data_IF_431206957008
#
_entry.id   IF_431206957008
#
_cell.length_a   1.000
_cell.length_b   1.000
_cell.length_c   1.000
_cell.angle_alpha   90.00
_cell.angle_beta   90.00
_cell.angle_gamma   90.00
#
_symmetry.space_group_name_H-M   'P 1'
#
loop_
_entity.id
_entity.type
_entity.pdbx_description
1 polymer ?
#
# COMPACT_ATOMS: atom_id res chain seq x y z
N UNK A 1 14.32 2.36 -8.72
CA UNK A 1 14.27 3.57 -9.47
C UNK A 1 12.88 3.19 -9.92
N UNK A 2 12.22 4.79 -9.37
CA UNK A 2 10.76 5.12 -9.90
C UNK A 2 11.02 5.78 -11.03
N UNK A 3 10.28 6.03 -12.43
CA UNK A 3 9.50 6.94 -12.98
C UNK A 3 7.85 7.63 -13.23
N UNK A 4 8.03 8.58 -13.85
CA UNK A 4 6.47 8.50 -14.25
C UNK A 4 6.66 8.85 -15.95
N UNK A 5 5.64 8.17 -16.42
CA UNK A 5 5.35 8.52 -18.17
C UNK A 5 4.07 8.80 -18.69
N UNK A 6 3.46 9.08 -19.39
CA UNK A 6 1.84 8.97 -20.05
C UNK A 6 1.19 10.08 -19.58
N UNK A 7 1.84 11.42 -19.33
CA UNK A 7 1.60 12.39 -18.59
C UNK A 7 0.39 11.82 -16.95
N UNK A 8 0.86 10.38 -16.33
CA UNK A 8 1.08 10.24 -14.85
C UNK A 8 1.50 11.45 -14.15
N UNK A 9 0.50 11.73 -13.55
CA UNK A 9 1.71 12.77 -12.16
C UNK A 9 1.68 12.20 -11.01
N UNK A 10 2.44 12.88 -9.87
CA UNK A 10 2.66 12.30 -8.29
C UNK A 10 2.79 13.53 -8.09
N UNK A 11 1.27 13.26 -7.06
CA UNK A 11 1.31 14.35 -5.76
C UNK A 11 0.87 13.51 -4.76
N UNK A 12 1.63 14.32 -3.24
CA UNK A 12 1.53 14.08 -2.27
C UNK A 12 0.92 13.14 -1.43
N UNK A 13 1.82 11.35 -1.82
CA UNK A 13 1.56 10.11 -1.72
C UNK A 13 0.51 9.66 -2.73
N UNK A 14 0.08 10.37 -3.95
CA UNK A 14 -0.76 9.68 -4.55
C UNK A 14 -0.24 9.80 -6.16
N UNK A 15 -0.75 8.82 -7.21
CA UNK A 15 -0.71 8.80 -8.20
C UNK A 15 -1.98 9.38 -9.33
N UNK A 16 -1.83 10.42 -9.91
CA UNK A 16 -2.62 11.12 -10.85
C UNK A 16 -3.39 10.76 -11.99
N UNK A 17 -3.86 10.39 -12.64
CA UNK A 17 -4.72 9.75 -13.66
C UNK A 17 -4.85 10.39 -14.53
N UNK A 18 -4.37 10.84 -15.85
CA UNK A 18 -4.09 11.92 -16.98
C UNK A 18 -5.53 11.77 -17.51
N UNK A 19 -5.93 10.63 -18.03
CA UNK A 19 -7.12 10.24 -18.70
C UNK A 19 -7.76 8.87 -18.35
N UNK A 20 -9.08 9.22 -18.70
CA UNK A 20 -9.98 8.35 -18.41
C UNK A 20 -9.52 6.57 -19.31
N UNK A 21 -10.24 5.20 -18.51
CA UNK A 21 -9.58 4.45 -19.41
C UNK A 21 -9.62 3.11 -18.59
N UNK A 22 -9.14 1.87 -18.96
CA UNK A 22 -8.54 0.92 -18.06
C UNK A 22 -7.21 1.07 -17.31
N UNK A 23 -7.01 0.84 -16.46
CA UNK A 23 -5.60 0.80 -16.01
C UNK A 23 -5.08 -0.23 -15.32
N UNK A 24 -4.02 -1.25 -15.14
CA UNK A 24 -3.40 -2.20 -14.13
C UNK A 24 -2.97 -1.33 -13.65
N UNK A 25 -3.38 -1.41 -11.77
CA UNK A 25 -2.64 -1.43 -10.77
C UNK A 25 -2.17 -2.28 -9.85
N UNK A 26 -0.97 -2.00 -9.49
CA UNK A 26 0.06 -2.94 -8.75
C UNK A 26 0.32 -2.22 -7.71
N UNK A 27 0.87 -3.25 -6.30
CA UNK A 27 1.59 -2.72 -5.32
C UNK A 27 2.16 -4.13 -4.67
N UNK A 28 3.57 -3.98 -4.31
CA UNK A 28 4.09 -4.90 -3.06
C UNK A 28 4.41 -4.13 -1.99
N UNK A 29 3.76 -3.94 -0.48
CA UNK A 29 3.87 -3.55 0.76
C UNK A 29 5.04 -4.49 1.47
N UNK A 30 5.58 -4.42 2.06
CA UNK A 30 6.55 -5.11 3.00
C UNK A 30 6.59 -4.44 4.10
N UNK A 31 6.48 -5.15 5.58
CA UNK A 31 6.66 -4.76 6.50
C UNK A 31 7.06 -5.72 6.93
N UNK A 32 8.01 -5.00 7.95
CA UNK A 32 9.34 -5.50 9.22
C UNK A 32 9.00 -5.39 10.45
N UNK A 33 8.66 -6.07 11.24
CA UNK A 33 8.36 -6.67 12.75
C UNK A 33 10.14 -6.80 13.23
N UNK A 34 10.33 -5.88 14.24
CA UNK A 34 11.26 -6.53 15.57
C UNK A 34 10.76 -6.82 16.34
N UNK A 35 12.13 -7.68 17.06
CA UNK A 35 11.08 -8.31 18.31
C UNK A 35 12.55 -8.09 19.27
N UNK A 36 12.47 -7.34 20.03
CA UNK A 36 13.40 -7.14 21.42
C UNK A 36 13.98 -8.45 22.11
N UNK A 37 15.00 -8.92 22.35
CA UNK A 37 15.39 -9.88 22.91
C UNK A 37 15.34 -9.09 24.38
N UNK A 38 14.14 -10.47 24.99
CA UNK A 38 14.24 -10.04 26.70
C UNK A 38 14.56 -9.05 27.41
N UNK A 39 13.92 -8.29 27.65
CA UNK A 39 13.93 -6.93 27.86
C UNK A 39 12.16 -6.05 28.13
N UNK A 40 12.05 -6.39 29.61
CA UNK A 40 10.32 -5.83 29.47
C UNK A 40 10.03 -4.83 29.50
N UNK A 41 9.26 -4.29 27.93
CA UNK A 41 8.36 -3.47 27.80
C UNK A 41 8.58 -3.13 26.15
N UNK A 42 7.42 -4.06 25.77
CA UNK A 42 6.54 -3.04 24.47
C UNK A 42 5.69 -4.81 24.44
N UNK A 43 4.74 -4.73 25.07
CA UNK A 43 3.18 -5.00 24.41
C UNK A 43 2.48 -4.32 23.73
N UNK A 44 3.61 -3.74 22.58
CA UNK A 44 2.69 -3.11 21.54
C UNK A 44 0.93 -3.58 21.09
N UNK A 45 0.16 -2.84 21.51
CA UNK A 45 -1.24 -3.47 20.73
C UNK A 45 -1.03 -3.83 19.28
N UNK A 46 -0.38 -4.70 18.92
CA UNK A 46 -0.23 -4.73 17.28
C UNK A 46 -0.73 -6.00 17.01
N UNK A 47 -1.66 -5.08 15.67
CA UNK A 47 -3.45 -5.57 15.57
C UNK A 47 -2.45 -6.97 14.17
N UNK A 48 -3.61 -7.63 14.77
CA UNK A 48 -2.68 -9.35 14.54
C UNK A 48 -3.04 -9.51 12.86
N UNK A 49 -3.53 -8.58 12.17
CA UNK A 49 -3.01 -8.74 10.89
C UNK A 49 -2.45 -7.45 10.15
N UNK A 50 -1.58 -7.20 9.07
CA UNK A 50 -1.45 -6.22 8.54
C UNK A 50 -2.00 -5.89 7.21
N UNK A 51 -2.25 -5.28 6.77
CA UNK A 51 -3.36 -5.25 5.21
C UNK A 51 -2.22 -3.59 4.93
N UNK A 52 -2.96 -3.90 3.89
CA UNK A 52 -2.28 -2.54 2.53
C UNK A 52 -4.13 -2.60 2.08
N UNK A 53 -4.03 -1.44 1.27
CA UNK A 53 -5.31 -1.10 1.25
C UNK A 53 -4.72 -0.11 -0.21
N UNK A 54 -5.56 -0.63 -1.53
CA UNK A 54 -5.49 -0.03 -2.77
C UNK A 54 -6.87 1.19 -2.81
N UNK A 55 -6.79 2.69 -2.39
CA UNK A 55 -7.59 3.44 -2.45
C UNK A 55 -7.77 4.34 -3.86
N UNK A 56 -8.81 4.87 -4.15
CA UNK A 56 -9.29 6.09 -5.28
C UNK A 56 -9.38 7.20 -4.09
N UNK A 57 -8.76 8.41 -4.61
CA UNK A 57 -9.87 9.07 -4.46
C UNK A 57 -10.12 10.61 -5.38
N UNK A 58 -11.26 10.84 -5.57
CA UNK A 58 -12.26 11.59 -6.58
C UNK A 58 -13.33 12.77 -6.18
N UNK A 59 -13.20 14.22 -6.70
CA UNK A 59 -13.90 14.46 -5.47
C UNK A 59 -15.56 14.37 -6.38
N UNK A 60 -15.19 14.05 -7.42
CA UNK A 60 -16.78 13.54 -8.20
C UNK A 60 -17.57 12.14 -7.82
N UNK A 61 -16.83 11.93 -6.70
CA UNK A 61 -17.26 10.20 -6.16
C UNK A 61 -18.28 10.86 -4.98
N UNK A 62 -19.45 9.89 -4.84
CA UNK A 62 -19.96 10.05 -3.51
C UNK A 62 -19.16 9.60 -2.55
N UNK A 63 -19.23 9.87 -1.23
CA UNK A 63 -18.56 9.50 0.08
C UNK A 63 -17.30 10.21 0.45
N UNK A 64 -17.60 11.32 0.36
CA UNK A 64 -16.25 12.05 0.52
C UNK A 64 -15.10 11.86 -0.61
N UNK A 65 -15.49 11.55 -1.51
CA UNK A 65 -14.80 11.14 -2.77
C UNK A 65 -13.76 9.77 -2.84
N UNK A 66 -13.60 9.45 -1.25
CA UNK A 66 -12.56 8.48 -1.62
C UNK A 66 -13.09 6.38 -1.63
N UNK A 67 -12.92 6.14 -2.16
CA UNK A 67 -13.29 4.86 -2.69
C UNK A 67 -11.70 3.36 -2.54
N UNK A 68 -12.57 2.39 -1.54
CA UNK A 68 -11.68 1.18 -1.40
C UNK A 68 -11.68 0.41 -2.53
N UNK A 69 -10.56 0.30 -3.38
CA UNK A 69 -10.76 -0.44 -4.73
C UNK A 69 -10.53 -1.90 -4.52
N UNK A 70 -9.43 -2.41 -3.46
CA UNK A 70 -8.98 -3.89 -3.44
C UNK A 70 -8.04 -3.18 -1.86
N UNK A 71 -8.05 -4.81 -1.67
CA UNK A 71 -6.87 -5.25 -0.28
C UNK A 71 -6.40 -6.37 0.06
N UNK A 72 -5.33 -6.16 0.12
CA UNK A 72 -4.57 -7.73 0.95
C UNK A 72 -4.07 -7.61 2.13
N UNK A 73 -4.72 -8.35 2.64
CA UNK A 73 -4.17 -8.59 4.35
C UNK A 73 -3.73 -10.22 4.83
N UNK A 74 -3.05 -9.45 5.74
CA UNK A 74 -1.47 -11.10 5.88
C UNK A 74 -2.00 -11.08 7.80
N UNK A 75 -2.42 -12.53 7.69
CA UNK A 75 -2.62 -12.46 9.12
C UNK A 75 -1.18 -12.86 9.94
N UNK A 76 -0.39 -12.38 11.06
CA UNK A 76 0.68 -12.49 11.78
C UNK A 76 -0.01 -13.75 12.34
N UNK A 77 1.28 -14.90 11.97
CA UNK A 77 1.28 -16.35 12.90
C UNK A 77 2.41 -16.01 14.01
N UNK A 78 1.57 -16.67 15.37
CA UNK A 78 2.58 -16.76 16.22
C UNK A 78 3.66 -17.99 16.17
N UNK A 79 5.02 -18.01 15.88
CA UNK A 79 6.19 -18.78 15.32
C UNK A 79 7.61 -18.36 16.20
N UNK A 80 8.54 -19.00 15.95
CA UNK A 80 9.66 -19.16 16.13
C UNK A 80 10.19 -17.72 17.09
N UNK A 81 11.06 -17.88 17.83
CA UNK A 81 11.86 -16.55 18.49
C UNK A 81 12.73 -16.48 16.91
N UNK A 82 12.52 -15.19 16.45
CA UNK A 82 13.46 -14.64 15.67
C UNK A 82 13.73 -13.30 16.08
N UNK A 83 14.75 -12.32 15.69
CA UNK A 83 15.02 -10.93 16.05
C UNK A 83 13.91 -10.09 15.45
N UNK A 84 13.73 -10.79 13.76
CA UNK A 84 12.77 -9.74 13.44
C UNK A 84 11.21 -10.44 12.53
N UNK A 85 10.49 -10.40 11.15
CA UNK A 85 9.67 -11.14 10.97
C UNK A 85 9.60 -10.22 9.69
N UNK A 86 9.31 -10.85 8.27
CA UNK A 86 9.07 -9.86 7.33
C UNK A 86 7.99 -10.70 6.74
N UNK A 87 6.59 -9.61 6.28
CA UNK A 87 5.34 -10.03 5.59
C UNK A 87 5.27 -8.52 4.33
N UNK A 88 5.08 -9.53 3.26
CA UNK A 88 4.94 -9.26 1.78
C UNK A 88 4.01 -8.95 1.51
N UNK A 89 2.67 -7.93 1.36
CA UNK A 89 1.55 -7.84 0.77
C UNK A 89 2.01 -7.24 -0.99
N UNK A 90 1.49 -8.31 -1.43
CA UNK A 90 1.44 -7.99 -3.23
C UNK A 90 0.20 -8.07 -3.72
N UNK A 91 -0.68 -6.76 -4.66
CA UNK A 91 -1.97 -6.97 -5.08
C UNK A 91 -1.51 -6.40 -6.33
N UNK A 92 -2.78 -6.49 -7.43
CA UNK A 92 -2.39 -5.84 -8.77
C UNK A 92 -4.40 -6.65 -9.37
N UNK A 93 -4.46 -5.95 -10.13
CA UNK A 93 -5.96 -5.44 -10.58
C UNK A 93 -6.38 -4.57 -11.21
N UNK A 94 -7.20 -4.75 -12.17
CA UNK A 94 -7.95 -3.83 -13.84
C UNK A 94 -8.70 -2.97 -12.82
N UNK A 95 -8.55 -1.68 -13.37
CA UNK A 95 -9.87 -0.84 -12.74
C UNK A 95 -9.89 0.16 -14.08
N UNK A 96 -11.01 0.77 -14.08
CA UNK A 96 -11.72 1.53 -14.55
C UNK A 96 -11.73 3.18 -13.90
N UNK A 97 -10.44 3.69 -13.84
CA UNK A 97 -10.37 4.82 -13.98
C UNK A 97 -10.45 6.19 -14.41
N UNK A 98 -10.62 7.11 -14.00
CA UNK A 98 -11.05 8.88 -14.76
C UNK A 98 -10.24 9.25 -14.35
N UNK A 99 -9.83 10.84 -15.55
CA UNK A 99 -8.64 11.62 -15.45
C UNK A 99 -9.39 12.37 -14.13
N UNK A 100 -7.82 13.07 -13.50
CA UNK A 100 -8.15 13.53 -12.03
C UNK A 100 -8.56 12.20 -10.55
N UNK A 101 -8.57 10.90 -11.09
CA UNK A 101 -8.29 10.02 -9.87
C UNK A 101 -6.76 10.08 -9.03
N UNK A 102 -7.25 10.43 -8.21
CA UNK A 102 -5.80 9.66 -7.41
C UNK A 102 -5.90 8.51 -6.30
N UNK A 103 -4.78 7.68 -7.03
CA UNK A 103 -4.75 6.43 -6.91
C UNK A 103 -3.63 6.44 -5.42
N UNK A 104 -3.83 6.07 -4.48
CA UNK A 104 -2.95 5.79 -3.33
C UNK A 104 -2.99 4.54 -2.68
N UNK A 105 -1.98 3.85 -1.55
CA UNK A 105 -1.77 2.74 -0.73
C UNK A 105 -2.29 3.42 0.41
N UNK A 106 -2.90 2.96 1.61
CA UNK A 106 -2.79 3.15 3.42
C UNK A 106 -2.94 1.62 3.41
N UNK A 107 -1.88 2.17 4.41
CA UNK A 107 -1.40 0.52 5.22
C UNK A 107 -2.39 0.35 7.20
N UNK A 108 -1.48 -1.08 6.93
CA UNK A 108 -2.25 -0.78 9.29
C UNK A 108 -1.06 -0.67 9.99
N UNK A 109 0.06 -0.23 9.36
CA UNK A 109 0.90 0.45 10.44
C UNK A 109 2.01 1.18 9.64
N UNK A 110 2.20 2.10 9.66
CA UNK A 110 3.64 3.10 8.33
C UNK A 110 4.37 2.40 9.55
N UNK A 111 4.89 2.56 10.39
CA UNK A 111 6.08 2.29 11.23
C UNK A 111 6.93 1.29 10.78
N UNK A 112 6.61 0.18 10.22
CA UNK A 112 6.69 -1.11 10.26
C UNK A 112 7.26 -1.11 8.79
N UNK A 113 7.16 -0.08 7.86
CA UNK A 113 7.68 0.06 6.53
C UNK A 113 9.09 -0.16 6.90
N UNK A 114 10.36 -0.45 6.13
CA UNK A 114 11.45 -0.44 5.95
C UNK A 114 11.60 1.07 5.04
N UNK A 115 12.57 1.99 5.36
CA UNK A 115 12.95 2.76 4.43
C UNK A 115 13.63 2.41 2.96
N UNK A 116 14.17 0.99 2.67
CA UNK A 116 14.88 0.40 1.59
C UNK A 116 13.61 0.96 0.25
N UNK A 117 14.15 1.44 -0.79
CA UNK A 117 13.46 1.52 -1.63
C UNK A 117 12.97 0.34 -2.40
N UNK A 118 13.67 -0.52 -2.48
CA UNK A 118 13.13 -1.86 -3.55
C UNK A 118 12.35 -2.53 -2.70
N UNK A 119 11.73 -2.36 -1.47
CA UNK A 119 10.79 -3.74 -0.73
C UNK A 119 9.89 -3.26 -0.85
N UNK A 120 9.67 -2.12 -0.91
CA UNK A 120 8.00 -1.25 -1.03
C UNK A 120 7.87 -0.15 -2.16
N UNK A 121 6.63 -0.15 -3.06
CA UNK A 121 6.46 0.23 -4.22
C UNK A 121 4.82 0.09 -4.90
N UNK A 122 4.42 0.84 -5.46
CA UNK A 122 3.20 1.06 -6.32
C UNK A 122 3.51 1.47 -7.67
N UNK A 123 2.18 1.05 -8.48
CA UNK A 123 2.52 2.11 -9.83
C UNK A 123 1.25 1.80 -10.79
N UNK A 124 1.32 1.76 -11.80
CA UNK A 124 -0.05 2.12 -12.77
C UNK A 124 0.35 2.00 -14.33
N UNK A 125 -0.22 1.26 -14.97
CA UNK A 125 -0.20 1.44 -16.59
C UNK A 125 -1.23 1.50 -17.34
N UNK A 126 -1.67 2.10 -17.96
CA UNK A 126 -2.82 2.22 -19.16
C UNK A 126 -2.92 0.86 -20.33
N UNK A 127 -4.16 0.05 -20.09
CA UNK A 127 -4.27 -1.16 -21.58
C UNK A 127 -4.84 -0.62 -22.18
#
# INVERSE_FOLDING_TARGET
>A
MAFLAGGVEYDSGRIVIPTDGYYYVYSQITFLEYFAGDSGSHRSNQSPSLSAYLYRYNILYDRDGDELLAQNSITKYPGQSKSYREYTSTLGAVFNLRRQDHIFIKVTNVTMIPPEPKSSYFGVFKI
#
